data_IF_606428616843
#
_entry.id   IF_606428616843
#
_cell.length_a   1.000
_cell.length_b   1.000
_cell.length_c   1.000
_cell.angle_alpha   90.00
_cell.angle_beta   90.00
_cell.angle_gamma   90.00
#
_symmetry.space_group_name_H-M   'P 1'
#
loop_
_entity.id
_entity.type
_entity.pdbx_description
1 polymer ?
#
# COMPACT_ATOMS: atom_id res chain seq x y z
N UNK A 1 6.65 1.56 18.64
CA UNK A 1 5.38 0.90 18.76
C UNK A 1 4.87 0.45 20.11
N UNK A 2 3.79 -0.29 20.93
CA UNK A 2 3.70 -1.12 21.58
C UNK A 2 3.63 -2.60 21.07
N UNK A 3 4.17 -3.93 21.80
CA UNK A 3 4.05 -4.93 20.91
C UNK A 3 2.20 -4.84 20.20
N UNK A 4 2.53 -5.84 18.88
CA UNK A 4 1.24 -5.94 18.39
C UNK A 4 0.86 -5.07 17.88
N UNK A 5 1.34 -3.50 18.12
CA UNK A 5 0.67 -2.56 17.56
C UNK A 5 0.87 -2.23 15.85
N UNK A 6 -0.16 -2.04 15.61
CA UNK A 6 0.11 -2.03 13.79
C UNK A 6 0.86 -0.19 13.06
N UNK A 7 1.84 -0.44 12.56
CA UNK A 7 2.31 0.38 11.45
C UNK A 7 1.57 0.77 10.25
N UNK A 8 1.25 2.04 9.66
CA UNK A 8 1.04 2.40 8.52
C UNK A 8 1.77 3.21 7.86
N UNK A 9 2.16 3.14 6.77
CA UNK A 9 2.86 4.26 5.93
C UNK A 9 1.90 4.34 4.66
N UNK A 10 1.99 5.77 4.11
CA UNK A 10 1.50 6.27 2.35
C UNK A 10 2.64 6.86 2.03
N UNK A 11 3.09 6.58 0.91
CA UNK A 11 4.34 7.12 0.31
C UNK A 11 4.19 7.08 -1.32
N UNK A 12 4.57 7.79 -1.76
CA UNK A 12 4.49 8.05 -3.28
C UNK A 12 5.26 7.87 -4.10
N UNK A 13 6.36 7.16 -3.48
CA UNK A 13 7.20 6.52 -4.46
C UNK A 13 7.11 5.32 -3.71
N UNK A 14 7.94 4.23 -5.13
CA UNK A 14 8.15 2.93 -4.49
C UNK A 14 9.67 3.47 -4.15
N UNK A 15 10.72 3.91 -4.40
CA UNK A 15 11.73 4.25 -3.31
C UNK A 15 11.54 4.33 -2.02
N UNK A 16 10.89 5.01 -1.59
CA UNK A 16 10.52 5.77 -0.06
C UNK A 16 9.71 4.24 0.20
N UNK A 17 8.74 3.48 -0.07
CA UNK A 17 8.46 2.01 0.22
C UNK A 17 9.27 1.04 0.42
N UNK A 18 10.79 0.69 -0.51
CA UNK A 18 11.85 0.38 -0.12
C UNK A 18 12.41 0.57 1.25
N UNK A 19 12.88 1.70 1.33
CA UNK A 19 13.55 2.32 2.72
C UNK A 19 13.02 2.12 3.87
N UNK A 20 11.23 1.97 3.80
CA UNK A 20 10.21 1.83 4.91
C UNK A 20 10.30 0.49 5.12
N UNK A 21 10.13 -0.61 4.25
CA UNK A 21 10.36 -1.87 4.13
C UNK A 21 11.61 -2.43 5.23
N UNK A 22 12.87 -1.60 4.58
CA UNK A 22 14.23 -1.89 5.04
C UNK A 22 14.41 -1.96 6.72
N UNK A 23 13.84 -0.40 7.37
CA UNK A 23 13.75 -0.40 8.03
C UNK A 23 12.67 -1.06 8.99
N UNK A 24 11.59 -1.23 8.32
CA UNK A 24 10.80 -2.22 9.33
C UNK A 24 11.24 -3.64 9.33
N UNK A 25 11.73 -3.99 8.83
CA UNK A 25 12.81 -5.71 8.49
C UNK A 25 13.87 -5.44 9.53
N UNK A 26 14.48 -4.06 10.20
CA UNK A 26 15.82 -3.94 11.21
C UNK A 26 15.36 -3.38 12.24
N UNK A 27 13.52 -3.63 12.50
CA UNK A 27 13.26 -2.90 13.61
C UNK A 27 12.36 -3.95 14.13
N UNK A 28 12.68 -5.03 13.85
CA UNK A 28 11.23 -6.23 14.72
C UNK A 28 10.02 -5.58 14.58
N UNK A 29 9.58 -5.52 12.79
CA UNK A 29 8.69 -5.79 12.85
C UNK A 29 8.41 -7.26 11.89
N UNK A 30 6.73 -7.83 11.61
CA UNK A 30 6.30 -8.80 11.13
C UNK A 30 5.02 -8.77 9.91
N UNK A 31 5.00 -9.44 9.08
CA UNK A 31 3.87 -9.31 8.33
C UNK A 31 3.76 -7.62 7.61
N UNK A 32 4.90 -7.62 6.65
CA UNK A 32 5.10 -6.62 5.92
C UNK A 32 4.20 -6.52 5.00
N UNK A 33 3.67 -6.08 4.49
CA UNK A 33 3.06 -5.54 3.43
C UNK A 33 2.62 -4.49 2.53
N UNK A 34 2.79 -4.51 0.93
CA UNK A 34 2.89 -2.92 0.46
C UNK A 34 1.41 -3.38 -0.33
N UNK A 35 0.36 -2.40 -0.61
CA UNK A 35 -0.26 -2.63 -1.37
C UNK A 35 -0.55 -0.83 -2.04
N UNK A 36 -0.93 -1.15 -3.83
CA UNK A 36 -1.23 -0.04 -4.21
C UNK A 36 -2.93 -0.16 -4.52
N UNK A 37 -3.26 1.08 -4.86
CA UNK A 37 -4.98 1.26 -5.09
C UNK A 37 -5.21 1.74 -6.42
N UNK A 38 -6.00 0.79 -7.18
CA UNK A 38 -6.10 1.95 -8.48
C UNK A 38 -7.65 1.52 -8.72
N UNK A 39 -7.83 2.65 -8.59
CA UNK A 39 -9.43 3.36 -8.69
C UNK A 39 -9.69 3.54 -10.39
N UNK A 40 -10.24 2.34 -10.75
CA UNK A 40 -10.55 2.92 -12.45
C UNK A 40 -12.05 2.75 -12.52
N UNK A 41 -12.47 4.15 -13.23
CA UNK A 41 -13.93 4.29 -13.96
C UNK A 41 -14.52 3.51 -14.81
N UNK A 42 -15.52 3.20 -14.81
CA UNK A 42 -16.80 2.59 -15.97
C UNK A 42 -17.34 3.19 -16.44
N UNK A 43 -17.74 3.21 -18.08
CA UNK A 43 -18.87 2.99 -18.52
C UNK A 43 -19.56 2.38 -18.40
N UNK A 44 -20.81 2.50 -17.79
CA UNK A 44 -22.10 1.22 -17.62
C UNK A 44 -22.91 1.42 -18.67
N UNK A 45 -23.25 2.19 -19.36
CA UNK A 45 -24.27 2.53 -20.44
C UNK A 45 -24.54 1.28 -20.84
N UNK A 46 -25.50 0.70 -21.20
CA UNK A 46 -25.95 -0.38 -22.54
C UNK A 46 -25.49 -0.53 -23.69
N UNK A 47 -24.45 -1.07 -24.07
CA UNK A 47 -24.46 -1.50 -25.56
C UNK A 47 -22.64 -0.81 -25.41
N UNK A 48 -22.65 -0.04 -24.07
CA UNK A 48 -21.00 0.95 -23.66
C UNK A 48 -20.42 0.44 -22.93
N UNK A 49 -20.18 -0.74 -22.20
CA UNK A 49 -20.56 -1.21 -21.20
C UNK A 49 -18.35 -1.50 -20.92
N UNK A 50 -17.04 -0.61 -20.38
CA UNK A 50 -15.78 -0.69 -20.61
C UNK A 50 -15.50 0.15 -19.87
N UNK A 51 -14.35 0.20 -19.58
CA UNK A 51 -13.74 1.17 -18.61
C UNK A 51 -13.62 2.09 -19.27
N UNK A 52 -13.11 3.18 -18.49
CA UNK A 52 -12.89 4.54 -19.58
C UNK A 52 -11.70 5.00 -19.72
N UNK A 53 -11.12 5.50 -20.60
CA UNK A 53 -10.12 5.24 -21.65
C UNK A 53 -9.20 6.29 -20.93
N UNK A 54 -9.13 7.17 -19.78
CA UNK A 54 -7.91 8.13 -19.08
C UNK A 54 -8.50 7.31 -17.86
N UNK A 55 -7.50 7.22 -16.32
CA UNK A 55 -7.72 6.73 -15.49
C UNK A 55 -6.44 7.43 -14.89
N UNK A 56 -6.51 7.60 -13.15
CA UNK A 56 -5.27 7.86 -12.37
C UNK A 56 -4.80 6.95 -12.49
N UNK A 57 -3.44 6.86 -13.01
CA UNK A 57 -2.80 5.23 -13.42
C UNK A 57 -1.66 4.52 -11.81
N UNK A 58 -1.96 6.15 -11.21
CA UNK A 58 -0.98 5.99 -9.68
C UNK A 58 -1.69 6.85 -8.96
N UNK A 59 -1.63 6.63 -7.41
CA UNK A 59 -1.95 7.25 -5.81
C UNK A 59 -1.03 7.34 -5.25
N UNK A 60 -0.24 6.09 -4.89
CA UNK A 60 0.60 5.81 -3.70
C UNK A 60 0.50 4.64 -3.33
N UNK A 61 1.57 4.14 -2.28
CA UNK A 61 1.79 3.07 -1.81
C UNK A 61 1.65 2.88 -0.56
N UNK A 62 0.72 1.74 0.22
CA UNK A 62 0.39 1.56 1.55
C UNK A 62 1.22 0.65 1.59
N UNK A 63 1.78 1.04 3.05
CA UNK A 63 2.53 0.02 3.63
C UNK A 63 2.37 -0.18 4.96
N UNK A 64 1.87 -1.63 5.33
CA UNK A 64 1.45 -2.65 6.91
C UNK A 64 2.58 -3.02 7.35
N UNK A 65 2.39 -3.17 8.46
CA UNK A 65 3.17 -3.80 9.38
C UNK A 65 2.67 -4.05 11.15
N UNK A 66 3.44 -5.35 11.56
CA UNK A 66 2.94 -5.31 12.89
C UNK A 66 3.96 -5.95 13.89
N UNK A 67 4.35 -4.59 14.84
CA UNK A 67 5.24 -4.66 15.85
C UNK A 67 5.28 -5.98 16.68
N UNK A 68 6.55 -6.93 16.45
CA UNK A 68 6.77 -8.36 16.99
C UNK A 68 6.78 -8.01 18.98
N UNK A 69 6.69 -8.94 19.29
CA UNK A 69 6.90 -9.10 21.11
C UNK A 69 8.13 -9.06 20.76
N UNK A 70 8.89 -8.49 21.95
CA UNK A 70 10.15 -8.57 21.84
C UNK A 70 10.48 -9.73 22.73
N UNK A 71 11.78 -10.51 22.51
CA UNK A 71 12.01 -11.77 23.20
C UNK A 71 12.31 -11.50 24.57
#
# INVERSE_FOLDING_TARGET
LKPCGTFVSFSPTIDQVVQTVEALKENCFINIETIECLTRGMQTERGRVRPQTLMTGHTGYITSARKKLAE
#
